data_IF_551385186701
#
_entry.id   IF_551385186701
#
_cell.length_a   1.000
_cell.length_b   1.000
_cell.length_c   1.000
_cell.angle_alpha   90.00
_cell.angle_beta   90.00
_cell.angle_gamma   90.00
#
_symmetry.space_group_name_H-M   'P 1'
#
loop_
_entity.id
_entity.type
_entity.pdbx_description
1 polymer ?
#
# COMPACT_ATOMS: atom_id res chain seq x y z
N UNK A 1 -2.16 -49.89 -5.64
CA UNK A 1 -1.75 -48.91 -6.38
C UNK A 1 -1.61 -47.83 -5.48
N UNK A 2 -0.40 -47.45 -4.81
CA UNK A 2 -0.31 -45.89 -4.54
C UNK A 2 -0.42 -44.71 -5.73
N UNK A 3 -1.07 -44.03 -5.30
CA UNK A 3 -1.54 -42.79 -5.55
C UNK A 3 0.07 -41.91 -5.76
N UNK A 4 0.63 -40.88 -7.06
CA UNK A 4 1.36 -39.68 -6.77
C UNK A 4 0.67 -38.90 -7.32
N UNK A 5 0.37 -37.80 -6.81
CA UNK A 5 -0.09 -36.76 -7.21
C UNK A 5 0.76 -35.41 -7.15
N UNK A 6 1.83 -35.05 -8.22
CA UNK A 6 2.62 -34.05 -7.76
C UNK A 6 2.07 -32.68 -7.56
N UNK A 7 2.20 -32.52 -6.47
CA UNK A 7 2.03 -31.04 -5.81
C UNK A 7 3.51 -30.46 -6.46
N UNK A 8 3.20 -29.06 -7.12
CA UNK A 8 4.07 -28.30 -7.40
C UNK A 8 4.18 -27.39 -6.25
N UNK A 9 4.75 -26.86 -5.34
CA UNK A 9 4.78 -26.00 -4.13
C UNK A 9 5.28 -24.54 -5.56
N UNK A 10 4.84 -24.22 -6.00
CA UNK A 10 5.20 -22.60 -6.14
C UNK A 10 5.47 -21.72 -4.98
N UNK A 11 6.22 -21.16 -4.33
CA UNK A 11 6.35 -20.82 -3.36
C UNK A 11 5.95 -19.42 -3.39
N UNK A 12 4.48 -19.03 -3.78
CA UNK A 12 4.06 -17.99 -3.94
C UNK A 12 3.18 -17.43 -2.61
N UNK A 13 3.57 -15.92 -2.29
CA UNK A 13 3.37 -15.46 -1.08
C UNK A 13 2.49 -15.12 -1.78
N UNK A 14 1.16 -15.27 -0.81
CA UNK A 14 -0.27 -15.66 -0.81
C UNK A 14 -0.46 -13.79 -1.62
N UNK A 15 -1.39 -14.17 -2.68
CA UNK A 15 -1.85 -12.94 -3.53
C UNK A 15 -2.82 -11.91 -2.79
N UNK A 16 -2.21 -11.02 -2.18
CA UNK A 16 -2.54 -9.81 -1.24
C UNK A 16 -4.22 -9.48 -2.21
N UNK A 17 -4.82 -9.53 -0.86
CA UNK A 17 -6.86 -8.80 -1.90
C UNK A 17 -6.79 -7.67 -0.76
N UNK A 18 -7.96 -6.49 -1.38
CA UNK A 18 -8.39 -4.95 -0.16
C UNK A 18 -9.13 -5.35 1.06
N UNK A 19 -9.84 -7.22 1.16
CA UNK A 19 -10.24 -7.50 2.27
C UNK A 19 -9.55 -7.70 3.01
N UNK A 20 -8.24 -8.01 2.52
CA UNK A 20 -6.89 -8.53 3.85
C UNK A 20 -6.93 -6.99 5.06
N UNK A 21 -7.24 -5.92 4.87
CA UNK A 21 -6.83 -4.40 5.46
C UNK A 21 -7.97 -4.15 5.96
N UNK A 22 -7.66 -3.28 7.46
CA UNK A 22 -9.27 -3.14 8.17
C UNK A 22 -8.77 -1.34 8.26
N UNK A 23 -9.18 -0.53 7.12
CA UNK A 23 -9.22 0.82 6.71
C UNK A 23 -9.85 1.89 8.05
N UNK A 24 -9.16 2.48 8.41
CA UNK A 24 -9.24 3.46 9.50
C UNK A 24 -9.31 4.73 8.72
N UNK A 25 -9.96 5.61 9.34
CA UNK A 25 -9.82 7.08 9.53
C UNK A 25 -9.13 7.94 10.42
N UNK A 26 -7.62 8.03 9.57
CA UNK A 26 -6.75 8.45 10.49
C UNK A 26 -6.34 10.06 10.14
N UNK A 27 -5.46 10.43 11.18
CA UNK A 27 -5.08 11.98 11.22
C UNK A 27 -4.35 12.39 10.08
N UNK A 28 -3.36 11.21 9.36
CA UNK A 28 -2.37 10.92 8.28
C UNK A 28 -2.90 11.16 7.01
N UNK A 29 -4.16 10.82 6.64
CA UNK A 29 -4.73 10.95 5.93
C UNK A 29 -5.65 12.77 5.56
N UNK A 30 -5.98 13.27 7.08
CA UNK A 30 -6.08 14.33 7.02
C UNK A 30 -4.30 15.09 6.43
N UNK A 31 -3.30 14.94 6.90
CA UNK A 31 -2.24 15.87 6.79
C UNK A 31 -1.52 15.24 5.47
N UNK A 32 -2.05 14.56 4.72
CA UNK A 32 -1.67 13.95 3.60
C UNK A 32 -2.50 14.39 2.26
N UNK A 33 -3.86 15.34 2.54
CA UNK A 33 -5.03 15.62 2.30
C UNK A 33 -5.49 14.26 0.94
N UNK A 34 -5.21 12.68 1.50
CA UNK A 34 -5.19 11.68 0.70
C UNK A 34 -7.15 11.31 0.98
N UNK A 35 -7.78 11.23 0.29
CA UNK A 35 -9.05 10.69 0.13
C UNK A 35 -9.36 8.79 -0.65
N UNK A 36 -9.93 7.69 0.15
CA UNK A 36 -10.41 6.49 -0.51
C UNK A 36 -10.55 7.11 -2.22
N UNK A 37 -10.38 6.50 -3.27
CA UNK A 37 -10.51 6.91 -4.44
C UNK A 37 -9.68 7.77 -5.34
N UNK A 38 -8.93 8.88 -4.84
CA UNK A 38 -8.73 9.56 -5.16
C UNK A 38 -7.42 8.74 -6.27
N UNK A 39 -6.83 9.22 -7.50
CA UNK A 39 -5.40 8.74 -8.09
C UNK A 39 -4.21 9.69 -8.24
N UNK A 40 -3.07 8.94 -7.91
CA UNK A 40 -1.88 9.77 -7.53
C UNK A 40 -0.79 9.12 -8.90
N UNK A 41 -0.01 9.96 -9.75
CA UNK A 41 0.81 9.76 -10.19
C UNK A 41 2.04 9.39 -9.29
N UNK A 42 2.69 8.35 -9.53
CA UNK A 42 4.24 8.32 -8.63
C UNK A 42 4.89 8.74 -9.40
N UNK A 43 5.61 10.14 -8.39
CA UNK A 43 6.79 10.67 -8.69
C UNK A 43 8.41 9.61 -8.70
N UNK A 44 8.22 9.20 -7.69
CA UNK A 44 9.54 8.51 -6.84
C UNK A 44 9.01 7.06 -6.49
N UNK A 45 10.24 6.01 -6.62
CA UNK A 45 9.54 4.90 -6.26
C UNK A 45 10.04 4.64 -4.58
N UNK A 46 8.82 4.20 -3.84
CA UNK A 46 8.71 4.12 -3.01
C UNK A 46 7.88 2.99 -2.14
N UNK A 47 8.48 2.05 -1.39
CA UNK A 47 7.72 0.60 -1.67
C UNK A 47 7.21 -0.23 -2.90
N UNK A 48 6.55 -0.78 -2.70
CA UNK A 48 5.70 -0.87 -3.73
C UNK A 48 5.47 -0.45 -5.09
N UNK A 49 5.50 1.34 -5.00
CA UNK A 49 5.45 2.01 -5.44
C UNK A 49 6.27 2.27 -6.94
N UNK A 50 5.87 2.05 -7.79
CA UNK A 50 7.10 2.57 -9.04
C UNK A 50 6.82 3.97 -9.83
N UNK A 51 7.80 4.71 -9.97
CA UNK A 51 7.98 5.66 -10.41
C UNK A 51 7.23 6.03 -11.88
N UNK A 52 6.48 6.63 -12.70
CA UNK A 52 5.70 6.62 -13.73
C UNK A 52 4.28 5.98 -13.81
N UNK A 53 3.99 5.59 -12.47
CA UNK A 53 3.02 4.53 -12.67
C UNK A 53 1.99 5.93 -11.95
N UNK A 54 0.58 5.41 -12.19
CA UNK A 54 -0.49 6.06 -11.85
C UNK A 54 -1.40 5.17 -10.92
N UNK A 55 -1.72 5.49 -9.77
CA UNK A 55 -2.22 4.30 -8.90
C UNK A 55 -3.05 4.67 -8.30
N UNK A 56 -4.26 4.00 -7.17
CA UNK A 56 -5.90 4.83 -6.98
C UNK A 56 -5.15 4.16 -5.99
N UNK A 57 -5.22 5.55 -4.42
CA UNK A 57 -5.46 5.15 -3.29
C UNK A 57 -6.88 4.78 -2.46
N UNK A 58 -7.03 3.36 -1.92
CA UNK A 58 -7.71 2.57 -1.51
C UNK A 58 -8.15 3.01 0.04
N UNK A 59 -7.41 3.16 1.19
CA UNK A 59 -7.35 3.54 2.19
C UNK A 59 -6.13 3.28 3.34
N UNK A 60 -5.99 3.43 4.30
CA UNK A 60 -5.06 3.57 5.47
C UNK A 60 -5.59 2.11 6.57
N UNK A 61 -4.41 1.37 6.50
CA UNK A 61 -4.40 0.72 7.73
C UNK A 61 -3.31 1.17 8.91
N UNK A 62 -4.27 1.24 9.55
CA UNK A 62 -3.65 1.67 11.22
C UNK A 62 -3.61 0.22 11.99
N UNK A 63 -2.78 -0.31 11.71
CA UNK A 63 -2.55 -1.92 12.66
C UNK A 63 -1.93 -1.45 13.84
N UNK A 64 -1.42 -0.81 14.32
CA UNK A 64 -1.09 -0.01 15.45
C UNK A 64 -0.91 1.36 16.20
N UNK A 65 -0.45 1.81 17.13
CA UNK A 65 -0.29 3.26 17.30
C UNK A 65 0.84 4.28 17.17
N UNK A 66 1.91 3.32 16.17
CA UNK A 66 3.24 3.61 15.53
C UNK A 66 3.18 2.75 14.19
N UNK A 67 2.32 1.98 13.75
CA UNK A 67 2.88 1.51 12.20
C UNK A 67 1.23 1.65 11.59
N UNK A 68 1.32 1.73 9.82
CA UNK A 68 0.17 1.44 9.27
C UNK A 68 0.57 1.60 7.75
N UNK A 69 -0.64 1.18 7.36
CA UNK A 69 0.01 0.55 5.94
C UNK A 69 -0.94 1.29 4.60
N UNK A 70 -0.82 2.15 4.10
CA UNK A 70 -0.80 2.88 3.14
C UNK A 70 -1.47 1.88 2.07
N UNK A 71 -2.90 1.55 1.45
CA UNK A 71 -3.18 0.82 0.45
C UNK A 71 -3.35 1.12 -0.86
N UNK A 72 -2.77 1.07 -2.01
CA UNK A 72 -2.85 1.57 -3.24
C UNK A 72 -3.25 0.37 -4.35
N UNK A 73 -3.86 0.54 -5.46
CA UNK A 73 -4.47 -0.38 -6.72
C UNK A 73 -3.76 -0.05 -7.84
N UNK A 74 -3.74 -0.96 -8.72
CA UNK A 74 -2.52 -0.52 -9.50
C UNK A 74 -4.01 -0.75 -10.74
N UNK A 75 -3.84 0.08 -11.80
CA UNK A 75 -4.96 -0.91 -13.00
C UNK A 75 -5.35 -2.08 -13.36
N UNK A 76 -3.97 -2.76 -13.30
CA UNK A 76 -4.60 -4.15 -13.56
C UNK A 76 -5.08 -4.65 -12.39
N UNK A 77 -5.16 -4.12 -11.29
CA UNK A 77 -5.58 -4.66 -9.80
C UNK A 77 -4.46 -5.09 -9.15
N UNK A 78 -3.30 -5.12 -9.28
CA UNK A 78 -2.62 -5.72 -7.93
C UNK A 78 -2.72 -4.37 -7.24
N UNK A 79 -3.00 -4.99 -5.64
CA UNK A 79 -2.40 -4.27 -4.10
C UNK A 79 -1.39 -3.89 -3.96
N UNK A 80 -0.99 -2.82 -4.02
CA UNK A 80 0.45 -1.83 -4.02
C UNK A 80 0.14 -1.56 -2.04
N UNK A 81 1.63 -1.24 -1.52
CA UNK A 81 1.38 -1.39 -0.09
C UNK A 81 2.45 -0.20 -0.14
N UNK A 82 2.36 1.16 0.92
CA UNK A 82 3.48 1.44 1.38
C UNK A 82 3.42 1.33 2.83
N UNK A 83 4.01 0.73 3.24
CA UNK A 83 4.13 0.94 5.22
C UNK A 83 5.10 1.53 5.48
N UNK A 84 4.95 1.95 6.46
CA UNK A 84 5.42 3.44 7.46
C UNK A 84 5.23 2.94 9.11
N UNK A 85 6.45 3.63 9.13
CA UNK A 85 6.76 3.48 10.95
C UNK A 85 6.31 5.40 11.39
N UNK A 86 4.86 5.86 11.59
CA UNK A 86 5.30 6.91 11.94
C UNK A 86 5.32 7.55 13.45
N UNK A 87 5.92 6.67 14.18
CA UNK A 87 6.76 7.25 15.71
C UNK A 87 7.65 7.84 15.85
N UNK A 88 8.33 7.89 15.01
CA UNK A 88 9.68 8.81 14.79
C UNK A 88 9.51 10.06 14.71
N UNK A 89 10.44 11.11 15.32
CA UNK A 89 10.58 12.31 14.68
C UNK A 89 10.92 12.26 13.38
N UNK A 90 9.66 13.38 13.20
CA UNK A 90 9.79 13.59 11.71
C UNK A 90 9.25 12.79 10.47
N UNK A 91 8.51 11.48 10.69
CA UNK A 91 7.06 11.20 9.89
C UNK A 91 8.25 10.83 8.61
N UNK A 92 9.18 10.35 8.55
CA UNK A 92 10.01 9.82 7.40
C UNK A 92 9.13 9.61 6.28
N UNK A 93 8.45 8.59 6.52
CA UNK A 93 8.11 7.67 5.64
C UNK A 93 6.53 8.27 4.89
N UNK A 94 5.94 9.19 6.48
CA UNK A 94 4.88 10.28 5.68
C UNK A 94 5.39 10.84 4.40
N UNK A 95 6.28 12.14 4.74
CA UNK A 95 7.11 12.35 4.38
C UNK A 95 7.49 12.03 2.52
N UNK A 96 8.37 11.49 2.82
CA UNK A 96 8.12 10.51 1.44
C UNK A 96 7.36 9.84 0.74
N UNK A 97 6.03 9.70 1.16
CA UNK A 97 4.80 9.07 0.59
C UNK A 97 4.17 10.67 -0.04
N UNK A 98 3.90 11.67 0.91
CA UNK A 98 4.09 13.11 0.18
C UNK A 98 4.86 13.80 -1.30
N UNK A 99 6.61 13.57 -1.02
CA UNK A 99 6.88 13.53 -2.16
C UNK A 99 7.02 12.69 -3.71
N UNK A 100 6.40 11.57 -3.03
CA UNK A 100 6.55 10.30 -4.33
C UNK A 100 4.94 10.45 -4.81
N UNK A 101 4.18 11.13 -4.49
CA UNK A 101 3.06 11.24 -4.71
C UNK A 101 2.32 12.85 -5.74
N UNK A 102 1.84 12.54 -6.70
CA UNK A 102 1.09 14.00 -7.25
C UNK A 102 -0.11 13.61 -7.41
N UNK A 103 -1.33 14.25 -6.96
CA UNK A 103 -2.77 14.44 -7.47
C UNK A 103 -3.10 14.18 -8.63
N UNK A 104 -3.74 13.32 -9.40
CA UNK A 104 -4.47 13.30 -10.68
C UNK A 104 -5.04 14.49 -10.81
#
# INVERSE_FOLDING_TARGET
MFVLLSALLASEGAVKTITDYVFSNSWQLNELNMRPGDEYSVLADLCDLRQGEVVRFIGFDDVDNHYGIFVFIRADGAVLEVSGDFSGPGHAHLQGLRASLAKV
#
